data_IF_420770274819
#
_entry.id   IF_420770274819
#
_cell.length_a   1.000
_cell.length_b   1.000
_cell.length_c   1.000
_cell.angle_alpha   90.00
_cell.angle_beta   90.00
_cell.angle_gamma   90.00
#
_symmetry.space_group_name_H-M   'P 1'
#
loop_
_entity.id
_entity.type
_entity.pdbx_description
1 polymer ?
#
# COMPACT_ATOMS: atom_id res chain seq x y z
N UNK A 1 -69.96 -10.31 -8.78
CA UNK A 1 -68.85 -9.56 -10.04
C UNK A 1 -68.07 -9.37 -8.70
N UNK A 2 -68.48 -8.59 -8.08
CA UNK A 2 -67.32 -7.92 -6.43
C UNK A 2 -66.34 -8.80 -6.09
N UNK A 3 -66.60 -10.51 -5.82
CA UNK A 3 -65.37 -11.11 -5.53
C UNK A 3 -64.88 -11.75 -6.20
N UNK A 4 -64.96 -11.39 -7.73
CA UNK A 4 -63.80 -12.10 -8.74
C UNK A 4 -62.91 -11.14 -9.04
N UNK A 5 -63.25 -9.70 -8.51
CA UNK A 5 -62.52 -8.28 -8.71
C UNK A 5 -61.40 -8.64 -7.23
N UNK A 6 -61.84 -8.49 -6.56
CA UNK A 6 -60.72 -8.99 -4.96
C UNK A 6 -59.79 -9.81 -5.15
N UNK A 7 -60.41 -11.33 -5.81
CA UNK A 7 -59.16 -12.60 -6.18
C UNK A 7 -58.07 -11.80 -6.96
N UNK A 8 -58.50 -10.99 -8.17
CA UNK A 8 -57.81 -10.82 -9.48
C UNK A 8 -56.87 -9.64 -8.77
N UNK A 9 -57.07 -9.31 -7.81
CA UNK A 9 -56.62 -7.97 -7.44
C UNK A 9 -55.28 -8.79 -6.88
N UNK A 10 -55.59 -9.60 -5.52
CA UNK A 10 -54.71 -10.48 -4.67
C UNK A 10 -53.64 -11.29 -5.91
N UNK A 11 -54.05 -12.04 -6.96
CA UNK A 11 -53.40 -12.47 -7.74
C UNK A 11 -52.26 -11.66 -8.95
N UNK A 12 -52.63 -10.34 -8.83
CA UNK A 12 -51.49 -9.18 -9.13
C UNK A 12 -50.34 -8.79 -8.17
N UNK A 13 -50.71 -8.98 -7.01
CA UNK A 13 -49.86 -8.64 -5.66
C UNK A 13 -48.86 -9.85 -5.49
N UNK A 14 -48.90 -10.85 -6.15
CA UNK A 14 -47.83 -12.14 -5.63
C UNK A 14 -47.08 -11.46 -7.19
N UNK A 15 -46.43 -10.69 -7.88
CA UNK A 15 -46.04 -10.42 -9.05
C UNK A 15 -44.91 -9.31 -8.17
N UNK A 16 -45.08 -8.90 -6.76
CA UNK A 16 -44.17 -7.99 -6.50
C UNK A 16 -43.14 -7.71 -6.31
N UNK A 17 -41.99 -8.15 -8.04
CA UNK A 17 -40.39 -7.89 -7.82
C UNK A 17 -40.54 -6.57 -8.68
N UNK A 18 -41.41 -5.79 -9.06
CA UNK A 18 -40.86 -4.53 -9.21
C UNK A 18 -41.49 -2.90 -8.71
N UNK A 19 -40.63 -3.64 -7.32
CA UNK A 19 -40.55 -2.07 -6.93
C UNK A 19 -39.36 -1.66 -6.84
N UNK A 20 -38.70 -0.39 -7.33
CA UNK A 20 -36.98 -0.35 -7.33
C UNK A 20 -36.35 -0.53 -6.25
N UNK A 21 -35.45 -1.14 -5.72
CA UNK A 21 -34.82 -1.05 -5.07
C UNK A 21 -33.23 -0.65 -4.98
N UNK A 22 -32.46 0.00 -4.16
CA UNK A 22 -31.12 0.47 -4.23
C UNK A 22 -30.40 -0.28 -3.03
N UNK A 23 -30.11 -1.58 -4.28
CA UNK A 23 -29.46 -2.88 -3.52
C UNK A 23 -29.72 -3.80 -2.51
N UNK A 24 -29.11 -4.76 -2.72
CA UNK A 24 -29.69 -6.28 -1.65
C UNK A 24 -30.44 -5.68 -0.63
N UNK A 25 -31.17 -7.16 -0.01
CA UNK A 25 -31.29 -6.86 1.42
C UNK A 25 -30.41 -7.44 2.44
N UNK A 26 -30.22 -7.41 3.14
CA UNK A 26 -29.72 -8.50 4.09
C UNK A 26 -29.90 -9.83 4.12
N UNK A 27 -31.37 -10.06 3.83
CA UNK A 27 -31.96 -11.51 3.77
C UNK A 27 -31.51 -11.85 1.84
N UNK A 28 -31.25 -11.10 1.28
CA UNK A 28 -30.63 -11.48 -0.07
C UNK A 28 -29.56 -11.97 -0.03
N UNK A 29 -28.48 -10.69 0.41
CA UNK A 29 -27.16 -11.12 1.15
C UNK A 29 -26.81 -12.74 1.68
N UNK A 30 -27.81 -13.00 2.94
CA UNK A 30 -27.93 -14.30 3.58
C UNK A 30 -28.26 -15.36 2.63
N UNK A 31 -29.13 -15.21 2.15
CA UNK A 31 -29.63 -16.48 1.48
C UNK A 31 -28.75 -16.66 0.26
N UNK A 32 -27.81 -16.23 -0.63
CA UNK A 32 -26.65 -16.65 -1.52
C UNK A 32 -25.49 -17.04 -1.15
N UNK A 33 -25.37 -16.76 0.43
CA UNK A 33 -23.84 -17.54 1.63
C UNK A 33 -24.16 -18.45 0.98
N UNK A 34 -22.51 -19.11 0.53
CA UNK A 34 -22.24 -20.53 0.56
C UNK A 34 -22.95 -21.11 -0.53
N UNK A 35 -23.74 -20.81 -1.27
CA UNK A 35 -24.28 -21.22 -2.71
C UNK A 35 -23.21 -20.86 -3.89
N UNK A 36 -23.27 -21.84 -5.00
CA UNK A 36 -22.92 -22.04 -6.44
C UNK A 36 -23.51 -20.85 -6.96
N UNK A 37 -23.05 -20.31 -8.03
CA UNK A 37 -23.30 -19.84 -9.19
C UNK A 37 -24.64 -20.20 -9.70
N UNK A 38 -24.87 -21.93 -10.11
CA UNK A 38 -25.75 -22.54 -10.62
C UNK A 38 -27.17 -22.63 -9.46
N UNK A 39 -26.92 -22.71 -8.10
CA UNK A 39 -27.40 -22.95 -7.49
C UNK A 39 -28.50 -21.82 -6.84
N UNK A 40 -27.81 -20.45 -6.94
CA UNK A 40 -28.61 -18.53 -7.12
C UNK A 40 -29.13 -18.33 -8.65
N UNK A 41 -29.09 -19.27 -9.78
CA UNK A 41 -29.55 -19.31 -11.12
C UNK A 41 -28.46 -17.82 -11.50
N UNK A 42 -27.49 -17.64 -10.94
CA UNK A 42 -26.61 -16.30 -12.08
C UNK A 42 -25.09 -17.07 -12.23
N UNK A 43 -25.45 -17.17 -13.95
CA UNK A 43 -23.72 -17.58 -14.39
C UNK A 43 -22.96 -16.68 -13.96
N UNK A 44 -21.49 -16.91 -13.43
CA UNK A 44 -20.60 -16.75 -13.28
C UNK A 44 -20.53 -15.79 -12.42
N UNK A 45 -21.30 -16.26 -10.97
CA UNK A 45 -21.38 -15.66 -9.36
C UNK A 45 -20.12 -15.96 -8.82
N UNK A 46 -19.66 -14.94 -8.18
CA UNK A 46 -18.43 -15.24 -7.46
C UNK A 46 -19.50 -15.62 -5.97
N UNK A 47 -18.93 -16.87 -5.63
CA UNK A 47 -19.60 -17.78 -4.48
C UNK A 47 -18.29 -16.69 -3.35
N UNK A 48 -19.34 -16.92 -1.87
CA UNK A 48 -18.52 -16.22 -0.42
C UNK A 48 -19.10 -16.97 0.46
N UNK A 49 -19.04 -16.27 1.30
CA UNK A 49 -19.28 -16.90 2.49
C UNK A 49 -20.08 -15.64 3.61
N UNK A 50 -20.63 -16.11 4.92
CA UNK A 50 -20.75 -15.13 5.79
C UNK A 50 -20.30 -15.39 7.11
N UNK A 51 -19.34 -14.54 7.76
CA UNK A 51 -18.77 -14.49 9.11
C UNK A 51 -19.63 -13.20 9.92
N UNK A 52 -20.31 -14.11 10.73
CA UNK A 52 -21.04 -12.99 12.19
C UNK A 52 -19.44 -12.27 12.35
N UNK A 53 -19.05 -10.95 12.64
CA UNK A 53 -18.30 -9.91 13.38
C UNK A 53 -18.94 -10.20 15.21
N UNK A 54 -17.21 -11.09 15.74
CA UNK A 54 -18.12 -11.29 17.14
C UNK A 54 -16.02 -10.91 17.29
N UNK A 55 -15.95 -11.32 18.83
CA UNK A 55 -14.18 -10.47 19.02
C UNK A 55 -13.36 -11.57 18.74
N UNK A 56 -13.90 -12.77 18.65
CA UNK A 56 -12.74 -14.41 17.74
C UNK A 56 -12.42 -13.36 16.18
N UNK A 57 -13.45 -13.28 15.06
CA UNK A 57 -13.12 -12.84 14.37
C UNK A 57 -12.30 -11.46 14.00
N UNK A 58 -12.78 -10.57 14.85
CA UNK A 58 -11.86 -9.40 15.06
C UNK A 58 -10.60 -9.19 15.22
N UNK A 59 -10.22 -9.85 16.22
CA UNK A 59 -9.08 -10.37 16.69
C UNK A 59 -8.17 -11.64 16.08
N UNK A 60 -8.50 -11.99 15.18
CA UNK A 60 -8.02 -12.97 14.09
C UNK A 60 -7.78 -11.76 12.86
N UNK A 61 -8.39 -11.56 12.28
CA UNK A 61 -8.38 -10.04 11.33
C UNK A 61 -7.10 -9.36 11.86
N UNK A 62 -7.62 -8.57 13.13
CA UNK A 62 -6.30 -7.64 13.58
C UNK A 62 -4.82 -8.21 14.05
N UNK A 63 -4.62 -9.16 14.28
CA UNK A 63 -3.62 -9.67 14.64
C UNK A 63 -2.32 -9.92 13.61
N UNK A 64 -3.82 -10.32 11.53
CA UNK A 64 -2.68 -10.69 10.51
C UNK A 64 -1.85 -9.49 10.45
N UNK A 65 -0.52 -9.70 9.77
CA UNK A 65 0.10 -9.14 9.41
C UNK A 65 0.99 -9.88 8.24
N UNK A 66 0.61 -9.37 6.87
CA UNK A 66 1.00 -9.65 5.85
C UNK A 66 2.99 -8.76 5.19
N UNK A 67 3.13 -10.13 5.43
CA UNK A 67 5.26 -10.43 4.67
C UNK A 67 5.93 -9.19 4.53
N UNK A 68 7.20 -9.32 4.73
CA UNK A 68 8.61 -8.09 5.11
C UNK A 68 8.94 -8.06 3.33
N UNK A 69 9.86 -6.95 3.69
CA UNK A 69 10.80 -6.56 2.86
C UNK A 69 11.92 -7.66 2.66
N UNK A 70 12.41 -7.57 4.22
CA UNK A 70 13.45 -8.49 4.34
C UNK A 70 13.59 -9.82 4.37
N UNK A 71 12.28 -10.16 4.00
CA UNK A 71 12.48 -11.05 2.95
C UNK A 71 12.93 -11.41 1.49
N UNK A 72 12.71 -10.27 0.74
CA UNK A 72 12.93 -10.77 -0.54
C UNK A 72 14.51 -10.23 -0.95
N UNK A 73 14.77 -8.97 0.49
CA UNK A 73 16.55 -8.71 0.08
C UNK A 73 17.29 -9.12 1.00
N UNK A 74 16.76 -9.66 2.12
CA UNK A 74 17.70 -9.71 2.93
C UNK A 74 17.71 -8.58 3.77
N UNK A 75 18.07 -8.96 5.27
CA UNK A 75 18.51 -7.63 6.09
C UNK A 75 20.00 -7.24 5.87
N UNK A 76 20.35 -5.86 4.79
CA UNK A 76 20.99 -6.01 3.92
C UNK A 76 22.88 -6.54 4.55
N UNK A 77 23.08 -7.07 3.66
CA UNK A 77 24.52 -7.57 3.72
C UNK A 77 25.45 -6.60 4.26
N UNK A 78 26.49 -6.31 4.81
CA UNK A 78 27.41 -5.12 5.38
C UNK A 78 27.91 -4.34 4.13
N UNK A 79 28.46 -3.50 4.76
CA UNK A 79 29.09 -2.43 3.36
C UNK A 79 29.47 -3.24 2.30
N UNK A 80 29.68 -3.86 0.85
CA UNK A 80 30.78 -4.10 0.12
C UNK A 80 31.77 -3.19 0.29
N UNK A 81 33.11 -3.59 -0.09
CA UNK A 81 34.25 -3.04 0.56
C UNK A 81 33.96 -1.55 -0.30
N UNK A 82 34.37 -0.66 0.01
CA UNK A 82 34.03 0.73 -0.37
C UNK A 82 34.91 0.65 -1.95
N UNK A 83 34.79 1.01 -2.57
CA UNK A 83 35.38 1.08 -4.07
C UNK A 83 35.43 2.28 -4.85
N UNK A 84 36.55 2.86 -5.19
CA UNK A 84 36.38 3.96 -6.45
C UNK A 84 35.66 3.27 -7.56
N UNK A 85 34.81 4.30 -8.03
CA UNK A 85 33.85 3.83 -9.62
C UNK A 85 34.68 4.70 -10.60
N UNK A 86 34.02 4.72 -11.94
CA UNK A 86 34.12 5.73 -13.32
C UNK A 86 33.11 6.64 -12.81
N UNK A 87 33.90 7.79 -12.97
CA UNK A 87 33.19 9.30 -12.75
C UNK A 87 33.36 9.99 -11.05
N UNK A 88 33.89 9.05 -10.19
CA UNK A 88 34.54 9.30 -9.24
C UNK A 88 35.20 10.97 -9.39
N UNK A 89 35.33 11.67 -8.15
CA UNK A 89 36.19 12.86 -8.21
C UNK A 89 36.89 12.76 -7.06
N UNK A 90 37.90 12.96 -6.90
CA UNK A 90 39.08 12.54 -5.94
C UNK A 90 40.08 13.68 -5.61
N UNK A 91 40.59 13.99 -4.68
CA UNK A 91 41.76 14.64 -4.18
C UNK A 91 42.82 14.01 -3.95
N UNK A 92 44.03 14.35 -4.36
CA UNK A 92 45.20 13.49 -3.95
C UNK A 92 45.81 14.37 -4.01
N UNK A 93 46.40 14.76 -2.22
CA UNK A 93 47.63 15.19 -1.41
C UNK A 93 48.96 14.71 -1.96
N UNK A 94 49.94 15.21 -1.81
CA UNK A 94 51.48 14.87 -2.16
C UNK A 94 51.87 15.11 -1.50
N UNK A 95 52.62 14.48 -0.40
CA UNK A 95 53.71 15.78 0.39
C UNK A 95 54.98 14.65 0.27
N UNK A 96 56.14 16.01 0.36
CA UNK A 96 57.68 15.69 -0.05
C UNK A 96 58.40 16.21 1.23
N UNK A 97 59.33 15.45 1.96
CA UNK A 97 59.81 15.59 3.38
C UNK A 97 61.43 16.51 2.71
N UNK A 98 61.55 16.66 1.76
CA UNK A 98 62.94 17.70 1.04
C UNK A 98 62.06 19.05 0.78
N UNK A 99 62.81 20.11 0.64
CA UNK A 99 62.81 21.69 0.16
C UNK A 99 62.74 21.95 -0.98
N UNK A 100 63.24 21.07 -1.80
CA UNK A 100 63.61 20.85 -3.38
C UNK A 100 62.74 19.56 -4.47
N UNK A 101 61.85 19.01 -3.33
CA UNK A 101 61.18 18.20 -3.89
C UNK A 101 59.85 18.43 -5.04
N UNK A 102 60.15 17.48 -5.63
CA UNK A 102 59.27 17.30 -6.97
C UNK A 102 57.79 18.08 -7.27
N UNK A 103 57.45 17.59 -6.06
CA UNK A 103 55.69 18.03 -5.70
C UNK A 103 55.82 18.93 -4.08
N UNK A 104 56.94 20.33 -4.33
CA UNK A 104 57.10 21.01 -3.34
C UNK A 104 57.14 22.15 -4.00
N UNK A 105 56.41 23.37 -3.15
CA UNK A 105 56.84 24.86 -3.86
C UNK A 105 57.52 25.46 -2.66
N UNK A 106 57.98 26.76 -2.82
CA UNK A 106 59.06 27.60 -2.32
C UNK A 106 57.85 28.04 -0.93
N UNK A 107 56.82 27.60 -0.70
CA UNK A 107 55.87 28.12 0.09
C UNK A 107 55.11 26.90 0.93
N UNK A 108 54.66 25.69 0.59
CA UNK A 108 54.35 24.30 0.24
C UNK A 108 55.40 23.55 0.39
N UNK A 109 55.19 22.79 1.35
CA UNK A 109 55.83 21.06 1.24
C UNK A 109 54.68 20.02 1.22
N UNK A 110 53.51 20.74 0.48
CA UNK A 110 52.62 19.67 -0.85
C UNK A 110 51.81 20.55 -2.21
N UNK A 111 51.42 19.43 -2.78
CA UNK A 111 50.44 19.32 -3.86
C UNK A 111 49.34 19.12 -3.97
N UNK A 112 48.22 19.30 -3.94
CA UNK A 112 47.20 18.84 -4.23
C UNK A 112 46.47 18.76 -5.51
N UNK A 113 45.93 17.66 -6.04
CA UNK A 113 45.71 17.23 -7.55
C UNK A 113 44.11 16.79 -7.22
N UNK A 114 43.22 17.82 -7.99
CA UNK A 114 42.01 16.84 -7.99
C UNK A 114 41.68 16.20 -9.63
N UNK A 115 41.15 15.09 -9.59
CA UNK A 115 40.87 14.37 -10.57
C UNK A 115 39.85 13.52 -10.74
N UNK A 116 39.78 13.33 -11.58
CA UNK A 116 38.35 12.83 -12.05
C UNK A 116 38.78 11.34 -13.07
N UNK A 117 38.11 9.82 -12.23
CA UNK A 117 38.24 9.22 -12.82
C UNK A 117 37.86 9.08 -14.08
N UNK A 118 38.40 8.27 -15.42
CA UNK A 118 38.00 8.33 -16.66
C UNK A 118 36.90 6.83 -16.89
N UNK A 119 36.66 6.56 -18.29
CA UNK A 119 35.53 5.70 -18.53
C UNK A 119 36.56 4.54 -18.56
N UNK A 120 37.55 4.35 -18.75
CA UNK A 120 39.05 3.22 -18.54
C UNK A 120 39.37 2.89 -17.14
N UNK A 121 38.50 3.56 -16.13
CA UNK A 121 39.07 3.99 -14.67
C UNK A 121 40.13 4.13 -14.31
N UNK A 122 40.82 4.70 -14.91
CA UNK A 122 42.33 5.04 -14.83
C UNK A 122 42.12 6.95 -14.22
N UNK A 123 43.03 7.41 -14.15
CA UNK A 123 43.45 8.78 -13.76
C UNK A 123 45.02 9.10 -13.45
N UNK A 124 45.60 10.42 -14.74
CA UNK A 124 46.83 10.73 -14.72
C UNK A 124 46.88 11.04 -13.28
N UNK A 125 48.14 11.15 -12.80
CA UNK A 125 48.81 11.48 -12.04
C UNK A 125 50.20 12.67 -12.30
N UNK A 126 50.48 13.61 -12.51
CA UNK A 126 51.73 14.38 -13.02
C UNK A 126 53.10 13.54 -12.43
N UNK A 127 53.94 13.12 -13.00
CA UNK A 127 55.28 12.28 -13.38
C UNK A 127 54.87 11.12 -13.30
N UNK A 128 53.74 10.42 -12.71
CA UNK A 128 53.34 9.02 -12.39
C UNK A 128 53.07 8.05 -13.27
N UNK A 129 52.02 9.26 -14.52
CA UNK A 129 51.29 8.73 -15.26
C UNK A 129 49.91 7.97 -15.28
N UNK A 130 49.59 7.33 -16.22
CA UNK A 130 48.22 7.01 -15.45
C UNK A 130 48.02 5.63 -14.46
N UNK A 131 47.56 6.25 -13.60
CA UNK A 131 46.96 5.13 -12.45
C UNK A 131 45.53 4.23 -12.30
N UNK A 132 45.54 3.30 -12.46
CA UNK A 132 43.72 2.72 -11.96
C UNK A 132 43.41 3.08 -11.03
N UNK A 133 42.10 3.35 -10.89
CA UNK A 133 41.43 3.58 -9.50
C UNK A 133 40.32 2.66 -9.64
N UNK A 134 39.24 2.55 -10.63
CA UNK A 134 38.53 2.04 -10.40
C UNK A 134 38.78 0.80 -9.79
N UNK A 135 37.45 0.28 -8.93
CA UNK A 135 37.82 -0.69 -8.23
C UNK A 135 38.23 -0.81 -7.19
N UNK A 136 39.43 0.20 -6.95
CA UNK A 136 40.69 0.16 -5.74
C UNK A 136 39.47 0.71 -4.76
N UNK A 137 40.24 0.35 -3.26
CA UNK A 137 39.81 1.39 -2.14
C UNK A 137 40.50 2.64 -2.27
N UNK A 138 40.14 3.64 -1.31
CA UNK A 138 41.14 4.86 -1.27
C UNK A 138 42.79 4.53 -0.71
N UNK A 139 42.64 3.52 0.34
CA UNK A 139 44.13 3.18 1.18
C UNK A 139 44.69 2.21 -0.65
N UNK A 140 43.99 1.39 -1.13
CA UNK A 140 44.86 0.37 -2.28
C UNK A 140 45.50 1.90 -3.68
N UNK A 141 44.50 2.78 -3.81
CA UNK A 141 44.81 4.17 -4.53
C UNK A 141 46.14 4.75 -3.70
N UNK A 142 45.89 5.22 -3.08
CA UNK A 142 47.06 5.58 -2.16
C UNK A 142 48.40 4.55 -2.27
N UNK A 143 48.53 3.65 -1.59
CA UNK A 143 49.73 2.34 -1.96
C UNK A 143 50.07 2.14 -3.19
N UNK A 144 49.22 2.46 -4.53
CA UNK A 144 49.60 2.05 -6.01
C UNK A 144 50.12 3.81 -6.28
N UNK A 145 50.07 5.02 -5.35
CA UNK A 145 50.26 5.71 -5.65
C UNK A 145 51.71 6.25 -5.48
N UNK A 146 51.78 5.73 -4.08
CA UNK A 146 53.30 5.50 -3.42
C UNK A 146 54.30 5.06 -3.95
N UNK A 147 53.63 3.59 -4.02
CA UNK A 147 54.82 2.74 -4.98
C UNK A 147 55.34 3.23 -6.53
N UNK A 148 54.54 3.48 -7.21
CA UNK A 148 54.68 4.78 -8.24
C UNK A 148 55.87 5.83 -7.97
N UNK A 149 55.91 6.56 -7.04
CA UNK A 149 56.72 7.14 -6.52
C UNK A 149 58.08 7.15 -5.68
N UNK A 150 58.18 6.12 -5.30
CA UNK A 150 59.49 5.90 -4.57
C UNK A 150 60.65 6.10 -5.25
N UNK A 151 60.56 5.70 -6.55
CA UNK A 151 61.45 6.31 -7.20
C UNK A 151 61.80 8.07 -8.03
N UNK A 152 60.96 8.80 -7.81
CA UNK A 152 60.70 9.42 -8.44
C UNK A 152 60.62 11.00 -7.22
N UNK A 153 60.39 10.66 -6.24
CA UNK A 153 59.70 11.56 -5.27
C UNK A 153 60.75 11.20 -3.92
N UNK A 154 61.12 12.51 -2.89
CA UNK A 154 61.95 12.30 -1.69
C UNK A 154 60.97 12.16 -0.89
N UNK A 155 60.98 10.59 -0.13
CA UNK A 155 60.01 10.56 0.81
C UNK A 155 58.56 10.81 0.67
N UNK A 156 57.68 10.06 -0.71
CA UNK A 156 56.67 11.28 -0.84
C UNK A 156 55.74 10.46 0.42
N UNK A 157 54.56 11.21 1.00
CA UNK A 157 53.41 11.05 1.53
C UNK A 157 52.24 11.15 0.73
N UNK A 158 51.35 10.31 0.53
CA UNK A 158 49.68 10.61 0.01
C UNK A 158 48.96 10.23 0.32
N UNK A 159 48.20 11.30 0.58
CA UNK A 159 46.52 11.08 1.08
C UNK A 159 45.52 11.10 -0.33
N UNK A 160 44.58 10.67 0.17
CA UNK A 160 43.56 10.42 -1.40
C UNK A 160 42.31 10.40 -0.85
N UNK A 161 41.82 11.57 -1.18
CA UNK A 161 40.33 11.45 -0.52
C UNK A 161 39.02 12.06 -1.08
N UNK A 162 38.14 11.32 -0.88
CA UNK A 162 36.89 11.11 -2.12
C UNK A 162 35.95 13.27 -1.78
N UNK A 163 35.96 13.27 -3.10
CA UNK A 163 35.20 14.53 -3.06
C UNK A 163 33.93 14.50 -3.95
N UNK A 164 33.74 13.91 -4.79
CA UNK A 164 32.90 13.22 -5.51
C UNK A 164 32.49 11.47 -5.61
N UNK A 165 31.22 11.15 -5.31
CA UNK A 165 30.87 9.70 -5.39
C UNK A 165 30.09 9.95 -6.74
N UNK A 166 29.84 10.37 -7.99
CA UNK A 166 29.16 10.19 -8.90
C UNK A 166 28.96 8.48 -9.21
N UNK A 167 29.81 7.66 -9.23
CA UNK A 167 29.86 5.99 -9.35
C UNK A 167 29.11 5.39 -8.17
N UNK A 168 28.39 6.14 -7.43
CA UNK A 168 27.96 5.73 -6.38
C UNK A 168 26.53 6.44 -5.95
N UNK A 169 25.67 6.31 -7.07
CA UNK A 169 24.52 6.90 -6.59
C UNK A 169 23.17 6.29 -6.38
N UNK A 170 22.11 6.62 -5.78
CA UNK A 170 20.99 6.10 -5.52
C UNK A 170 19.95 6.89 -6.28
N UNK A 171 18.79 6.51 -6.90
CA UNK A 171 18.03 7.09 -7.29
C UNK A 171 16.64 7.68 -6.38
N UNK A 172 16.44 8.53 -5.94
CA UNK A 172 15.39 8.85 -5.53
C UNK A 172 14.01 9.66 -6.10
N UNK A 173 13.30 9.03 -6.30
CA UNK A 173 11.99 10.18 -7.09
C UNK A 173 10.35 9.84 -6.35
N UNK A 174 9.66 10.40 -7.10
CA UNK A 174 7.95 10.14 -6.68
C UNK A 174 7.78 11.57 -5.32
N UNK A 175 6.78 10.96 -4.59
CA UNK A 175 6.65 12.05 -3.39
C UNK A 175 7.45 12.13 -2.66
N UNK A 176 8.29 12.68 -2.70
CA UNK A 176 8.88 13.29 -1.79
C UNK A 176 9.70 14.65 -2.58
N UNK A 177 10.72 15.24 -1.29
CA UNK A 177 10.57 16.36 -1.09
C UNK A 177 11.38 17.21 -2.77
N UNK A 178 12.42 16.19 -2.29
CA UNK A 178 13.59 16.88 -3.76
C UNK A 178 13.51 15.53 -4.65
N UNK A 179 12.81 15.20 -5.99
CA UNK A 179 13.76 14.26 -6.22
C UNK A 179 14.92 14.32 -7.17
N UNK A 180 15.58 13.20 -7.06
CA UNK A 180 17.23 13.38 -7.16
C UNK A 180 17.95 12.29 -7.59
N UNK A 181 19.06 12.48 -7.72
CA UNK A 181 20.21 11.48 -7.96
C UNK A 181 21.00 11.76 -6.73
N UNK A 182 20.76 10.85 -5.56
CA UNK A 182 21.75 11.23 -4.29
C UNK A 182 22.94 10.60 -4.04
N UNK A 183 24.31 10.89 -4.29
CA UNK A 183 25.35 10.22 -3.67
C UNK A 183 25.81 10.11 -2.62
N UNK A 184 25.66 8.31 -2.73
CA UNK A 184 25.84 7.76 -1.12
C UNK A 184 27.52 8.34 -0.41
N UNK A 185 27.70 7.81 0.54
CA UNK A 185 28.53 8.29 1.62
C UNK A 185 29.30 7.10 1.82
N UNK A 186 30.49 6.77 2.46
CA UNK A 186 31.59 5.71 2.15
C UNK A 186 30.88 4.46 3.80
N UNK A 187 29.69 4.99 4.46
CA UNK A 187 29.35 4.70 5.51
C UNK A 187 27.84 3.76 5.13
N UNK A 188 27.51 3.11 5.63
CA UNK A 188 25.81 2.18 5.07
C UNK A 188 24.93 3.33 5.57
N UNK A 189 24.16 3.06 4.41
CA UNK A 189 23.14 4.31 4.65
C UNK A 189 22.03 3.66 4.04
N UNK A 190 20.53 3.88 4.70
CA UNK A 190 19.35 3.20 5.01
C UNK A 190 18.38 3.52 3.87
N UNK A 191 17.32 3.00 3.32
CA UNK A 191 16.35 3.45 2.31
C UNK A 191 16.21 4.36 3.19
N UNK A 192 15.65 4.74 4.31
CA UNK A 192 15.10 6.04 4.99
C UNK A 192 16.29 7.09 4.81
N UNK A 193 17.67 7.21 5.04
CA UNK A 193 18.87 8.00 5.04
C UNK A 193 18.55 8.86 3.94
N UNK A 194 18.60 8.17 3.06
CA UNK A 194 18.37 8.48 1.35
C UNK A 194 17.05 8.72 0.74
N UNK A 195 16.47 8.98 1.57
CA UNK A 195 14.94 9.49 1.67
C UNK A 195 14.34 11.01 2.21
N UNK A 196 15.53 10.74 3.56
CA UNK A 196 15.57 11.54 4.13
C UNK A 196 16.21 12.78 3.58
N UNK A 197 17.45 12.35 3.05
CA UNK A 197 18.48 13.30 2.07
C UNK A 197 18.23 13.89 0.87
N UNK A 198 16.35 13.22 0.41
CA UNK A 198 15.75 13.78 -0.63
C UNK A 198 14.68 14.53 -0.17
N UNK A 199 14.46 14.91 0.76
CA UNK A 199 13.85 16.78 1.16
C UNK A 199 12.53 15.60 2.27
N UNK A 200 12.98 13.95 2.28
CA UNK A 200 11.53 13.31 2.78
C UNK A 200 10.53 13.28 2.39
N UNK A 201 9.66 12.46 2.68
CA UNK A 201 8.15 12.14 2.43
C UNK A 201 7.35 12.92 2.12
N UNK A 202 6.48 13.71 1.33
CA UNK A 202 5.71 14.70 1.41
C UNK A 202 4.05 14.58 1.65
N UNK A 203 3.95 13.10 1.89
CA UNK A 203 2.77 12.70 2.15
C UNK A 203 2.90 11.61 3.62
N UNK A 204 1.98 11.75 4.47
CA UNK A 204 2.15 11.04 5.61
C UNK A 204 2.22 9.56 5.19
N UNK A 205 3.64 8.70 6.85
CA UNK A 205 3.74 7.26 6.42
C UNK A 205 2.82 6.17 5.46
N UNK A 206 1.38 6.47 6.42
CA UNK A 206 0.20 5.69 6.16
C UNK A 206 -0.19 5.84 5.03
N UNK A 207 -0.02 6.40 4.25
CA UNK A 207 -0.28 6.80 2.74
C UNK A 207 0.82 6.66 1.74
N UNK A 208 1.81 7.04 2.41
CA UNK A 208 3.54 6.87 1.24
C UNK A 208 3.75 5.12 1.30
N UNK A 209 3.96 4.63 0.14
CA UNK A 209 4.81 3.21 -0.29
C UNK A 209 5.82 3.77 -0.70
N UNK A 210 7.05 2.93 -0.30
CA UNK A 210 8.07 3.27 -0.69
C UNK A 210 8.83 1.87 -1.75
N UNK A 211 8.84 1.76 -2.99
CA UNK A 211 9.45 1.14 -4.32
C UNK A 211 10.72 0.77 -4.04
N UNK A 212 11.62 -0.26 -3.71
CA UNK A 212 13.24 -0.26 -4.08
C UNK A 212 12.84 -1.24 -5.51
N UNK A 213 14.09 -0.64 -6.67
CA UNK A 213 14.06 -1.61 -7.64
C UNK A 213 15.68 -1.54 -7.76
N UNK A 214 16.13 -2.69 -7.45
CA UNK A 214 17.39 -3.43 -7.00
C UNK A 214 17.85 -4.68 -8.23
N UNK A 215 18.59 -4.64 -8.51
CA UNK A 215 18.93 -5.92 -10.09
C UNK A 215 18.08 -6.68 -10.77
N UNK A 216 17.17 -5.90 -11.22
CA UNK A 216 15.57 -6.22 -11.73
C UNK A 216 14.45 -6.68 -10.60
N UNK A 217 14.99 -6.69 -9.43
CA UNK A 217 14.01 -7.00 -8.21
C UNK A 217 13.74 -5.91 -8.00
N UNK A 218 11.91 -5.99 -7.69
CA UNK A 218 10.93 -4.86 -7.11
C UNK A 218 10.49 -5.25 -5.94
N UNK A 219 10.24 -4.76 -4.85
CA UNK A 219 9.52 -4.60 -3.89
C UNK A 219 9.06 -3.34 -3.48
N UNK A 220 7.73 -3.21 -2.84
CA UNK A 220 7.35 -2.19 -2.25
C UNK A 220 6.77 -2.35 -0.81
N UNK A 221 7.06 -1.44 0.13
CA UNK A 221 6.31 -1.68 1.18
C UNK A 221 5.82 -0.32 1.82
N UNK A 222 4.76 -0.18 3.03
CA UNK A 222 4.42 0.89 3.48
C UNK A 222 5.64 1.76 3.97
N UNK A 223 5.86 2.99 4.16
CA UNK A 223 6.51 3.47 4.84
C UNK A 223 6.68 3.66 6.41
N UNK A 224 5.31 3.30 6.72
CA UNK A 224 5.07 3.22 8.21
C UNK A 224 5.97 2.29 8.39
N UNK A 225 5.57 0.73 7.58
CA UNK A 225 6.65 -0.34 7.76
C UNK A 225 8.07 0.19 8.43
N UNK A 226 8.87 0.49 7.41
CA UNK A 226 10.09 1.44 7.35
C UNK A 226 10.19 2.37 8.84
N UNK A 227 9.82 2.48 8.96
CA UNK A 227 9.54 3.31 10.47
C UNK A 227 9.90 2.50 12.00
N UNK A 228 8.64 1.41 11.58
CA UNK A 228 8.08 0.60 13.10
C UNK A 228 8.91 -0.84 13.20
N UNK A 229 9.42 -0.61 12.21
CA UNK A 229 10.25 -2.17 11.72
C UNK A 229 11.59 -2.11 11.14
N UNK A 230 12.61 -1.93 12.00
CA UNK A 230 14.08 -1.27 11.91
C UNK A 230 14.47 -2.39 10.63
N UNK A 231 14.39 -3.90 10.81
CA UNK A 231 14.86 -5.09 9.91
C UNK A 231 14.55 -4.43 8.68
N UNK A 232 12.89 -3.82 8.05
CA UNK A 232 12.48 -3.45 6.79
C UNK A 232 13.03 -2.13 6.46
N UNK A 233 13.92 -1.45 7.03
CA UNK A 233 15.09 0.05 6.41
C UNK A 233 16.24 -0.61 6.71
N UNK A 234 16.73 -1.49 5.07
CA UNK A 234 17.69 -1.87 4.53
C UNK A 234 18.34 -1.34 4.19
N UNK A 235 19.97 -1.80 4.13
CA UNK A 235 20.79 -0.60 3.32
C UNK A 235 20.35 -0.56 1.76
N UNK A 236 21.16 0.88 1.16
CA UNK A 236 20.87 0.48 0.14
C UNK A 236 22.02 0.80 -0.80
N UNK A 237 22.00 0.18 -1.88
CA UNK A 237 23.26 -0.21 -2.42
C UNK A 237 23.69 0.97 -4.08
N UNK A 238 24.38 1.19 -4.71
CA UNK A 238 25.07 1.75 -5.70
C UNK A 238 23.79 1.37 -7.11
N UNK A 239 23.24 2.25 -7.78
CA UNK A 239 22.43 1.91 -8.75
C UNK A 239 20.61 1.44 -8.56
N UNK A 240 20.42 1.43 -7.00
CA UNK A 240 19.22 1.15 -6.08
C UNK A 240 18.15 2.30 -7.10
N UNK A 241 17.25 1.90 -7.30
CA UNK A 241 16.10 3.21 -7.59
C UNK A 241 15.04 3.08 -6.32
N UNK A 242 15.06 4.14 -5.93
CA UNK A 242 14.06 3.97 -5.20
C UNK A 242 12.49 5.14 -5.74
N UNK A 243 11.55 4.65 -5.17
CA UNK A 243 10.00 5.34 -5.75
C UNK A 243 9.62 5.08 -4.61
N UNK A 244 8.71 6.96 -4.21
CA UNK A 244 8.19 7.19 -3.25
C UNK A 244 6.68 7.65 -3.82
N UNK A 245 5.88 6.91 -3.50
CA UNK A 245 4.49 7.01 -4.19
C UNK A 245 2.90 7.70 -2.86
N UNK A 246 2.73 8.29 -3.26
CA UNK A 246 1.35 8.31 -2.42
C UNK A 246 0.05 7.70 -3.10
N UNK A 247 -0.29 6.47 -1.86
CA UNK A 247 -1.59 6.13 -2.64
C UNK A 247 -2.27 5.89 -0.71
N UNK A 248 -3.69 6.55 -0.78
CA UNK A 248 -3.93 6.41 0.18
C UNK A 248 -5.25 5.14 0.35
N UNK A 249 -4.64 4.64 1.48
CA UNK A 249 -5.74 4.01 1.81
C UNK A 249 -7.10 4.55 1.27
N UNK A 250 -8.95 3.44 1.02
CA UNK A 250 -9.66 3.78 1.17
C UNK A 250 -10.88 2.96 1.24
N UNK A 251 -12.31 3.11 1.65
CA UNK A 251 -13.07 2.25 1.46
C UNK A 251 -14.06 2.96 0.71
N UNK A 252 -14.67 1.92 0.73
CA UNK A 252 -16.29 2.24 -0.52
C UNK A 252 -17.43 1.76 0.23
N UNK A 253 -17.93 2.69 1.04
CA UNK A 253 -19.55 3.10 1.48
C UNK A 253 -21.02 3.34 0.92
N UNK A 254 -22.01 2.21 0.26
CA UNK A 254 -23.49 2.26 -0.36
C UNK A 254 -24.34 1.71 0.91
N UNK A 255 -25.25 1.94 0.42
CA UNK A 255 -26.44 1.33 0.85
C UNK A 255 -27.37 2.31 1.63
N UNK A 256 -27.92 2.26 2.66
CA UNK A 256 -29.01 2.89 3.31
C UNK A 256 -28.12 3.82 4.23
N UNK A 257 -27.21 4.47 3.82
CA UNK A 257 -25.97 5.04 4.24
C UNK A 257 -26.63 6.64 4.16
N UNK A 258 -26.25 7.64 5.13
CA UNK A 258 -26.16 9.07 4.53
C UNK A 258 -25.31 9.87 2.94
N UNK A 259 -24.37 8.86 3.15
CA UNK A 259 -23.32 9.34 2.28
C UNK A 259 -23.21 7.95 1.71
N UNK A 260 -23.64 7.93 0.21
CA UNK A 260 -22.58 6.75 -0.46
C UNK A 260 -21.33 7.25 -1.26
N UNK A 261 -20.20 6.79 -0.88
CA UNK A 261 -18.89 7.31 -1.32
C UNK A 261 -17.47 6.49 -1.35
N UNK A 262 -16.69 6.70 -1.89
CA UNK A 262 -15.76 6.22 -1.89
C UNK A 262 -14.84 7.32 -0.80
N UNK A 263 -14.17 7.11 0.64
CA UNK A 263 -13.25 7.23 1.70
C UNK A 263 -12.38 6.87 1.75
N UNK A 264 -11.57 8.11 2.29
CA UNK A 264 -9.74 8.08 2.42
C UNK A 264 -9.96 7.54 3.80
N UNK A 265 -8.81 6.64 4.46
CA UNK A 265 -9.15 6.58 5.79
C UNK A 265 -8.64 7.48 6.77
N UNK A 266 -7.70 8.28 5.86
CA UNK A 266 -6.95 9.82 7.06
C UNK A 266 -6.07 9.22 7.89
N UNK A 267 -6.09 8.11 8.43
CA UNK A 267 -5.49 7.33 9.26
C UNK A 267 -4.45 6.21 8.96
N UNK A 268 -3.40 5.39 9.87
CA UNK A 268 -3.22 4.55 9.83
C UNK A 268 -4.09 3.52 9.97
N UNK A 269 -5.03 3.20 10.67
CA UNK A 269 -5.88 1.94 10.95
C UNK A 269 -7.11 2.94 11.23
N UNK A 270 -8.20 2.18 10.52
CA UNK A 270 -9.75 2.66 10.79
C UNK A 270 -10.08 1.29 11.04
N UNK A 271 -11.48 1.66 12.12
CA UNK A 271 -11.99 0.44 12.44
C UNK A 271 -13.34 0.41 11.62
N UNK A 272 -14.24 -0.52 12.16
CA UNK A 272 -15.66 -0.47 10.96
C UNK A 272 -16.21 0.76 11.92
N UNK A 273 -16.91 0.82 13.12
CA UNK A 273 -17.17 2.14 13.38
C UNK A 273 -16.88 4.01 12.96
N UNK A 274 -15.77 3.61 12.97
CA UNK A 274 -15.00 4.87 12.72
C UNK A 274 -15.35 5.14 10.60
N UNK A 275 -15.19 4.06 9.93
CA UNK A 275 -15.81 3.76 8.80
C UNK A 275 -17.19 4.33 8.51
N UNK A 276 -18.39 3.66 9.14
CA UNK A 276 -19.14 4.19 8.88
C UNK A 276 -19.82 5.47 9.99
N UNK A 277 -18.98 6.01 10.80
CA UNK A 277 -19.11 7.05 11.24
C UNK A 277 -18.75 8.05 10.54
N UNK A 278 -17.52 8.12 9.50
CA UNK A 278 -16.67 8.89 8.74
C UNK A 278 -18.18 9.43 7.52
N UNK A 279 -18.90 8.21 7.08
CA UNK A 279 -20.36 8.29 5.85
C UNK A 279 -21.65 9.20 6.37
N UNK A 280 -21.22 9.51 7.93
CA UNK A 280 -22.66 10.37 8.65
C UNK A 280 -23.03 9.14 9.41
N UNK A 281 -22.82 7.37 9.33
CA UNK A 281 -24.23 6.59 9.79
C UNK A 281 -24.89 6.03 8.61
N UNK A 282 -25.59 5.59 9.02
CA UNK A 282 -26.89 5.04 8.60
C UNK A 282 -28.13 5.68 8.68
N UNK A 283 -28.58 5.66 7.52
CA UNK A 283 -30.10 6.44 7.73
C UNK A 283 -31.34 6.03 8.18
N UNK A 284 -31.24 6.76 9.51
CA UNK A 284 -32.67 6.05 10.67
C UNK A 284 -33.93 5.71 10.12
N UNK A 285 -34.27 6.58 8.66
CA UNK A 285 -35.46 5.83 8.25
C UNK A 285 -35.52 5.03 7.10
N UNK A 286 -34.25 4.44 6.65
CA UNK A 286 -34.46 2.92 6.00
C UNK A 286 -32.86 2.08 6.21
N UNK A 287 -32.28 2.30 7.39
CA UNK A 287 -31.44 1.10 7.64
C UNK A 287 -31.24 -0.19 8.60
N UNK A 288 -31.28 -1.03 7.62
CA UNK A 288 -31.40 -2.05 8.67
C UNK A 288 -29.92 -2.40 9.36
N UNK A 289 -30.29 -2.24 10.71
CA UNK A 289 -28.83 -2.16 12.20
C UNK A 289 -28.70 -2.96 11.50
N UNK A 290 -29.34 -4.67 11.63
CA UNK A 290 -29.07 -5.82 11.95
C UNK A 290 -28.08 -6.64 10.26
N UNK A 291 -27.73 -5.58 9.77
CA UNK A 291 -27.15 -5.52 8.03
C UNK A 291 -25.70 -4.76 7.87
N UNK A 292 -24.87 -4.43 8.30
CA UNK A 292 -23.85 -3.62 8.25
C UNK A 292 -22.79 -5.06 7.07
N UNK A 293 -22.55 -4.73 6.14
CA UNK A 293 -21.50 -5.81 5.89
C UNK A 293 -20.36 -5.57 4.90
N UNK A 294 -19.27 -5.88 5.44
CA UNK A 294 -17.73 -6.02 4.97
C UNK A 294 -17.38 -7.01 3.71
N UNK A 295 -17.69 -6.61 2.81
CA UNK A 295 -17.12 -7.25 1.34
C UNK A 295 -15.66 -7.08 0.94
N UNK A 296 -14.63 -8.17 1.44
CA UNK A 296 -13.31 -8.44 1.28
C UNK A 296 -12.53 -9.43 0.89
N UNK A 297 -11.78 -9.29 -0.01
CA UNK A 297 -11.17 -10.20 -0.42
C UNK A 297 -9.80 -10.74 1.03
N UNK A 298 -9.71 -12.13 1.58
CA UNK A 298 -8.77 -12.56 2.49
C UNK A 298 -7.92 -13.42 2.30
N UNK A 299 -6.69 -13.07 2.89
CA UNK A 299 -5.90 -14.60 3.03
C UNK A 299 -6.59 -16.17 3.35
N UNK A 300 -5.95 -16.93 2.13
CA UNK A 300 -6.49 -18.07 2.57
C UNK A 300 -6.71 -18.99 4.08
N UNK A 301 -5.55 -18.42 4.68
CA UNK A 301 -5.43 -18.98 6.11
C UNK A 301 -6.49 -17.94 6.96
N UNK A 302 -6.56 -16.81 7.00
CA UNK A 302 -7.80 -16.19 7.72
C UNK A 302 -8.88 -16.64 7.01
N UNK A 303 -9.13 -17.21 6.26
CA UNK A 303 -10.55 -17.51 5.31
C UNK A 303 -10.67 -18.90 5.84
N UNK A 304 -9.97 -19.87 5.92
CA UNK A 304 -9.97 -21.09 6.63
C UNK A 304 -10.19 -21.45 8.01
N UNK A 305 -9.90 -20.47 8.98
CA UNK A 305 -9.75 -19.99 10.14
C UNK A 305 -10.83 -19.58 10.91
N UNK A 306 -11.31 -18.34 9.87
CA UNK A 306 -12.56 -17.83 10.38
C UNK A 306 -14.02 -19.45 9.90
N UNK A 307 -14.06 -19.97 8.94
CA UNK A 307 -14.87 -20.92 8.53
C UNK A 307 -14.34 -22.21 8.99
N UNK A 308 -13.31 -22.71 9.58
CA UNK A 308 -13.14 -24.13 9.40
C UNK A 308 -12.77 -24.95 7.99
N UNK A 309 -11.90 -25.55 8.04
CA UNK A 309 -11.22 -26.71 6.50
C UNK A 309 -12.19 -27.19 6.37
N UNK A 310 -13.29 -27.52 6.63
CA UNK A 310 -14.51 -28.74 6.04
C UNK A 310 -15.35 -27.34 5.20
N UNK A 311 -16.01 -26.99 6.17
CA UNK A 311 -16.80 -25.51 5.40
C UNK A 311 -15.75 -24.79 3.77
N UNK A 312 -14.80 -24.50 4.12
CA UNK A 312 -14.01 -23.96 2.99
C UNK A 312 -13.31 -24.83 1.82
N UNK A 313 -13.30 -26.07 2.18
CA UNK A 313 -13.20 -27.01 1.02
C UNK A 313 -14.71 -26.93 0.61
N UNK A 314 -15.82 -27.52 1.35
CA UNK A 314 -17.21 -27.40 0.86
C UNK A 314 -17.23 -26.37 -0.44
N UNK A 315 -17.00 -25.24 0.29
CA UNK A 315 -16.95 -23.41 -0.56
C UNK A 315 -16.19 -23.72 -2.27
N UNK A 316 -15.01 -24.36 -1.69
CA UNK A 316 -14.02 -24.31 -3.42
C UNK A 316 -15.00 -25.50 -4.12
N UNK A 317 -15.17 -26.64 -3.56
CA UNK A 317 -15.97 -27.28 -4.76
C UNK A 317 -17.04 -26.52 -4.72
N UNK A 318 -17.83 -26.13 -4.02
CA UNK A 318 -18.90 -24.95 -5.11
C UNK A 318 -18.48 -23.67 -5.70
N UNK A 319 -16.99 -23.63 -5.72
CA UNK A 319 -16.56 -22.72 -7.19
C UNK A 319 -16.16 -20.91 -6.30
N UNK A 320 -15.61 -21.40 -4.91
CA UNK A 320 -14.82 -20.43 -4.62
C UNK A 320 -13.52 -20.21 -4.86
N UNK A 321 -13.20 -19.21 -5.64
CA UNK A 321 -12.18 -19.24 -6.10
C UNK A 321 -11.20 -17.67 -5.53
N UNK A 322 -9.97 -17.79 -5.22
CA UNK A 322 -9.31 -16.56 -4.99
C UNK A 322 -8.85 -15.80 -6.19
N UNK A 323 -8.68 -14.25 -6.00
CA UNK A 323 -8.05 -13.38 -6.87
C UNK A 323 -6.79 -13.39 -7.25
N UNK A 324 -6.42 -12.70 -7.81
CA UNK A 324 -5.07 -12.77 -8.93
C UNK A 324 -3.82 -13.37 -7.74
N UNK A 325 -4.07 -12.89 -6.48
CA UNK A 325 -2.84 -12.59 -5.32
C UNK A 325 -3.49 -13.73 -4.62
N UNK A 326 -4.25 -14.66 -5.23
CA UNK A 326 -4.24 -16.04 -3.82
C UNK A 326 -5.47 -15.62 -2.98
N UNK A 327 -6.23 -14.35 -2.91
CA UNK A 327 -7.18 -13.93 -1.64
C UNK A 327 -8.94 -14.42 -2.07
N UNK A 328 -8.95 -15.10 -0.93
CA UNK A 328 -10.76 -15.24 -1.00
C UNK A 328 -11.93 -14.11 -0.71
N UNK A 329 -12.45 -14.40 -1.57
CA UNK A 329 -14.09 -13.39 -1.29
C UNK A 329 -14.53 -14.13 0.33
N UNK A 330 -14.85 -12.66 0.65
CA UNK A 330 -15.52 -13.21 2.17
C UNK A 330 -16.70 -12.08 2.60
N UNK A 331 -17.73 -12.30 3.17
CA UNK A 331 -18.67 -11.16 3.69
C UNK A 331 -18.84 -11.26 4.93
N UNK A 332 -18.07 -9.78 6.01
CA UNK A 332 -18.18 -10.35 7.45
C UNK A 332 -19.59 -9.04 7.55
N UNK A 333 -20.79 -9.96 8.22
CA UNK A 333 -21.98 -9.08 8.55
C UNK A 333 -21.67 -8.94 10.33
N UNK A 334 -21.95 -7.28 10.36
CA UNK A 334 -21.82 -6.46 11.77
C UNK A 334 -23.35 -5.90 11.98
N UNK A 335 -23.90 -6.49 13.03
CA UNK A 335 -25.12 -6.36 14.01
C UNK A 335 -24.72 -5.43 14.74
N UNK A 336 -25.51 -3.80 14.55
CA UNK A 336 -25.50 -2.13 15.11
C UNK A 336 -26.75 -2.97 16.27
N UNK A 337 -27.23 -3.83 16.17
CA UNK A 337 -28.77 -3.81 17.03
C UNK A 337 -28.34 -4.35 18.49
N UNK A 338 -26.77 -4.69 18.15
CA UNK A 338 -26.49 -5.75 19.86
C UNK A 338 -25.83 -4.74 20.01
N UNK A 339 -25.32 -4.19 21.41
CA UNK A 339 -24.52 -3.57 21.97
C UNK A 339 -23.24 -4.19 22.14
N UNK A 340 -22.86 -5.32 22.45
CA UNK A 340 -21.55 -6.15 22.17
C UNK A 340 -21.12 -5.86 20.82
N UNK A 341 -21.86 -5.80 19.63
CA UNK A 341 -21.59 -5.80 18.63
C UNK A 341 -20.64 -4.11 18.19
N UNK A 342 -21.35 -3.03 19.15
CA UNK A 342 -20.43 -1.89 19.05
C UNK A 342 -19.35 -2.03 19.57
N UNK A 343 -18.81 -3.05 20.70
CA UNK A 343 -17.63 -2.93 21.25
C UNK A 343 -16.91 -3.71 20.07
N UNK A 344 -16.81 -4.80 19.55
CA UNK A 344 -16.16 -5.74 18.56
C UNK A 344 -15.99 -4.76 17.45
N UNK A 345 -16.73 -3.63 16.79
CA UNK A 345 -16.83 -2.97 15.85
C UNK A 345 -15.58 -1.59 16.18
N UNK A 346 -14.86 -1.52 17.24
CA UNK A 346 -13.90 -0.49 17.60
C UNK A 346 -12.61 -1.54 17.31
N UNK A 347 -12.88 -2.61 17.31
CA UNK A 347 -11.55 -3.48 16.80
C UNK A 347 -11.72 -4.00 15.74
N UNK A 348 -12.80 -4.17 15.14
CA UNK A 348 -12.85 -4.94 13.58
C UNK A 348 -11.97 -4.06 12.68
N UNK A 349 -11.04 -4.16 12.00
CA UNK A 349 -10.19 -3.26 11.20
C UNK A 349 -10.83 -3.42 9.85
N UNK A 350 -10.98 -1.98 8.80
CA UNK A 350 -11.42 -1.87 7.98
C UNK A 350 -10.01 -1.61 7.11
N UNK A 351 -9.75 -3.00 5.85
CA UNK A 351 -8.89 -2.76 4.82
C UNK A 351 -9.31 -1.63 3.43
N UNK A 352 -8.19 -1.68 3.04
CA UNK A 352 -7.81 -1.09 2.08
C UNK A 352 -8.60 -1.40 0.50
N UNK A 353 -9.59 -0.84 -0.11
CA UNK A 353 -10.42 -1.40 -0.61
C UNK A 353 -11.72 -2.41 -0.13
N UNK A 354 -11.94 -2.09 0.77
CA UNK A 354 -13.09 -2.63 1.59
C UNK A 354 -14.37 -2.21 0.72
N UNK A 355 -15.19 -3.03 0.59
CA UNK A 355 -16.85 -2.14 0.27
C UNK A 355 -17.68 -2.81 1.68
N UNK A 356 -18.21 -1.36 2.05
CA UNK A 356 -19.17 -1.29 3.47
C UNK A 356 -20.38 -1.29 2.74
N UNK A 357 -21.44 -2.11 3.03
CA UNK A 357 -22.56 -2.00 2.45
C UNK A 357 -23.79 -2.16 3.97
N UNK A 358 -24.28 -1.06 3.96
CA UNK A 358 -25.32 -0.80 4.84
C UNK A 358 -26.96 -1.12 4.15
N UNK A 359 -27.30 -2.40 4.90
CA UNK A 359 -28.69 -3.08 3.69
C UNK A 359 -29.70 -2.12 4.35
N UNK A 360 -30.50 -1.65 3.24
CA UNK A 360 -31.97 -1.38 3.89
C UNK A 360 -32.84 -2.46 4.70
N UNK A 361 -33.64 -1.46 5.60
CA UNK A 361 -34.80 -2.23 6.35
C UNK A 361 -35.90 -2.80 5.47
N UNK A 362 -36.65 -3.96 5.27
CA UNK A 362 -37.70 -4.68 4.47
C UNK A 362 -38.94 -3.10 4.39
N UNK A 363 -39.11 -2.97 5.58
CA UNK A 363 -39.94 -1.64 6.05
C UNK A 363 -40.30 -0.70 4.79
N UNK A 364 -38.63 -0.29 4.10
CA UNK A 364 -38.50 0.75 3.04
C UNK A 364 -39.55 -0.27 1.97
N UNK A 365 -39.08 -1.19 1.56
CA UNK A 365 -40.22 -1.56 0.18
C UNK A 365 -41.58 -1.83 0.39
N UNK A 366 -42.10 -1.96 1.64
CA UNK A 366 -43.46 -1.97 1.92
C UNK A 366 -43.80 -0.20 1.96
N UNK A 367 -43.33 0.85 2.55
CA UNK A 367 -43.92 1.98 2.10
C UNK A 367 -43.44 2.45 0.77
N UNK A 368 -42.31 2.00 -0.30
CA UNK A 368 -42.35 2.49 -1.73
C UNK A 368 -43.73 1.35 -2.35
N UNK A 369 -44.33 0.54 -1.56
CA UNK A 369 -44.92 0.06 -2.91
C UNK A 369 -46.31 0.53 -2.26
N UNK A 370 -47.10 0.64 -1.20
CA UNK A 370 -47.93 1.35 -0.47
C UNK A 370 -47.88 2.45 -1.38
N UNK A 371 -46.87 3.32 -1.54
CA UNK A 371 -47.07 4.59 -2.13
C UNK A 371 -47.28 4.98 -3.90
N UNK A 372 -46.86 3.95 -4.18
CA UNK A 372 -46.65 3.54 -5.41
C UNK A 372 -48.24 3.53 -6.05
N UNK A 373 -49.05 2.40 -4.74
CA UNK A 373 -49.82 1.91 -5.38
C UNK A 373 -51.55 3.20 -4.83
N UNK A 374 -51.15 4.19 -4.07
CA UNK A 374 -51.97 5.02 -3.47
C UNK A 374 -52.20 6.36 -4.30
N UNK A 375 -50.90 6.39 -5.30
CA UNK A 375 -50.77 7.61 -6.52
C UNK A 375 -52.23 7.80 -7.09
N UNK A 376 -52.42 6.14 -7.49
CA UNK A 376 -53.55 6.07 -8.82
C UNK A 376 -55.21 6.70 -7.95
N UNK A 377 -55.11 6.31 -6.75
CA UNK A 377 -56.01 6.54 -5.62
C UNK A 377 -56.52 7.95 -5.34
N UNK A 378 -55.45 8.49 -5.46
CA UNK A 378 -55.54 9.58 -4.89
C UNK A 378 -56.35 10.90 -6.39
N UNK A 379 -55.44 10.19 -7.27
CA UNK A 379 -56.09 11.14 -8.39
C UNK A 379 -57.53 10.65 -8.90
N UNK A 380 -58.28 9.54 -8.49
CA UNK A 380 -59.40 9.19 -9.25
C UNK A 380 -60.31 9.93 -7.75
N UNK A 381 -59.61 10.25 -6.86
CA UNK A 381 -60.28 11.18 -5.59
C UNK A 381 -60.43 12.72 -6.27
N UNK A 382 -59.55 12.95 -6.86
CA UNK A 382 -59.31 14.37 -7.18
C UNK A 382 -60.38 14.56 -8.51
N UNK A 383 -60.46 13.54 -9.16
CA UNK A 383 -61.59 13.93 -10.44
C UNK A 383 -62.87 13.63 -9.54
N UNK A 384 -63.21 12.68 -9.62
CA UNK A 384 -64.79 12.22 -8.39
C UNK A 384 -65.13 13.58 -7.43
N UNK A 385 -64.06 14.70 -7.27
CA UNK A 385 -64.64 15.29 -6.36
C UNK A 385 -64.63 16.99 -7.17
N UNK A 386 -64.12 16.77 -8.85
CA UNK A 386 -64.39 17.64 -9.97
C UNK A 386 -65.80 17.65 -10.73
N UNK A 387 -65.61 16.44 -10.75
CA UNK A 387 -67.21 15.95 -11.56
C UNK A 387 -68.50 15.82 -10.50
N UNK A 388 -68.46 16.07 -9.40
CA UNK A 388 -69.79 16.19 -8.71
C UNK A 388 -69.41 17.65 -8.37
N UNK A 389 -69.08 18.62 -8.89
CA UNK A 389 -69.79 20.29 -8.97
C UNK A 389 -70.19 20.67 -9.96
#
# INVERSE_FOLDING_TARGET
MIRYGAIAICLALASCKAVPGEGPLASDILSDAGRSGSEIGRRDATVFDIVDVDGYSARLVSNYVSTALSRRFGVGGGVGRVTIGVGDQLKVSIFEAGSDGLFSTTESKQTAIDIVVQPDGMAAIPYVGSVRFAGRTLEQARQAILQALVNKAVEPDVIVTSVGTTSRNVTVSGAVGRPSMVPLNLIAESIMDVIARAGGPVAPPYESYVTLTRNNKTSTVLLKTLLDSPRENINVQPGDQIFVVRDPRTFTILGAVKGNQRVPFGANDLNLLEAVALAGGGNDQSVDAQGYFVFRYEEADIVEALLGPQKFNNLVNKGLKPDAQGRYPIVYRFDMSRPDSLIVGQTFPVKNRDVIYASRHPSVDISKFMDFVARPIGAASSVRSITNN
#
